data_IF_360884312941
#
_entry.id   IF_360884312941
#
_cell.length_a   1.000
_cell.length_b   1.000
_cell.length_c   1.000
_cell.angle_alpha   90.00
_cell.angle_beta   90.00
_cell.angle_gamma   90.00
#
_symmetry.space_group_name_H-M   'P 1'
#
loop_
_entity.id
_entity.type
_entity.pdbx_description
1 polymer ?
#
# COMPACT_ATOMS: atom_id res chain seq x y z
N UNK A 1 45.65 8.68 29.98
CA UNK A 1 45.62 7.32 28.47
C UNK A 1 44.33 6.45 29.46
N UNK A 2 43.34 7.00 28.55
CA UNK A 2 42.30 5.52 28.27
C UNK A 2 42.87 4.50 27.26
N UNK A 3 43.07 3.58 27.75
CA UNK A 3 43.13 2.23 26.99
C UNK A 3 41.66 2.22 26.08
N UNK A 4 42.34 2.10 24.92
CA UNK A 4 41.55 1.81 23.30
C UNK A 4 41.01 0.44 23.68
N UNK A 5 39.93 0.12 24.27
CA UNK A 5 38.82 -1.12 24.05
C UNK A 5 38.81 -1.49 22.91
N UNK A 6 39.84 -2.47 22.15
CA UNK A 6 39.30 -2.92 21.11
C UNK A 6 38.50 -3.73 20.84
N UNK A 7 37.42 -3.18 19.68
CA UNK A 7 36.22 -4.28 19.82
C UNK A 7 36.12 -5.55 19.00
N UNK A 8 37.04 -6.25 19.91
CA UNK A 8 36.82 -7.49 19.39
C UNK A 8 36.25 -8.30 19.15
N UNK A 9 35.30 -8.39 18.15
CA UNK A 9 34.03 -9.14 17.90
C UNK A 9 34.72 -10.79 17.73
N UNK A 10 34.32 -11.60 18.70
CA UNK A 10 35.06 -12.88 18.40
C UNK A 10 34.00 -13.25 17.19
N UNK A 11 34.51 -13.99 16.57
CA UNK A 11 33.85 -15.08 15.30
C UNK A 11 32.94 -16.04 15.96
N UNK A 12 32.11 -15.85 17.50
CA UNK A 12 31.29 -16.70 17.32
C UNK A 12 30.24 -16.51 16.40
N UNK A 13 30.19 -17.67 15.93
CA UNK A 13 29.48 -18.32 14.64
C UNK A 13 28.00 -16.89 14.85
N UNK A 14 27.89 -16.41 13.96
CA UNK A 14 26.66 -15.39 14.00
C UNK A 14 25.85 -16.41 12.54
N UNK A 15 24.94 -17.33 13.93
CA UNK A 15 24.08 -17.86 13.08
C UNK A 15 22.75 -17.19 12.76
N UNK A 16 23.11 -16.77 11.74
CA UNK A 16 21.71 -15.79 10.74
C UNK A 16 20.43 -16.67 11.22
N UNK A 17 19.63 -16.01 12.15
CA UNK A 17 17.99 -16.24 12.32
C UNK A 17 17.56 -17.00 10.92
N UNK A 18 16.85 -18.29 11.14
CA UNK A 18 16.32 -18.76 10.45
C UNK A 18 14.75 -18.25 9.69
N UNK A 19 14.32 -17.70 10.54
CA UNK A 19 12.68 -16.79 10.60
C UNK A 19 12.31 -15.25 10.80
N UNK A 20 12.01 -14.92 10.29
CA UNK A 20 12.10 -13.23 10.40
C UNK A 20 11.81 -12.66 12.09
N UNK A 21 10.58 -13.46 12.55
CA UNK A 21 10.57 -13.62 14.09
C UNK A 21 11.47 -13.57 15.26
N UNK A 22 12.29 -14.81 14.66
CA UNK A 22 13.90 -14.94 15.38
C UNK A 22 14.25 -13.61 15.06
N UNK A 23 15.05 -13.61 13.98
CA UNK A 23 15.57 -12.27 13.54
C UNK A 23 15.06 -11.47 14.48
N UNK A 24 13.46 -10.61 14.23
CA UNK A 24 13.39 -9.65 15.05
C UNK A 24 13.29 -9.99 16.34
N UNK A 25 13.26 -10.74 17.19
CA UNK A 25 14.04 -11.03 18.82
C UNK A 25 14.94 -11.07 18.89
N UNK A 26 16.22 -11.60 18.18
CA UNK A 26 17.90 -11.79 18.22
C UNK A 26 17.92 -9.46 18.24
N UNK A 27 17.57 -9.19 17.21
CA UNK A 27 17.57 -7.28 17.17
C UNK A 27 17.17 -7.09 17.75
N UNK A 28 16.00 -7.26 19.16
CA UNK A 28 15.37 -6.89 20.16
C UNK A 28 16.54 -6.51 21.61
N UNK A 29 17.22 -7.88 21.52
CA UNK A 29 18.31 -8.04 22.35
C UNK A 29 19.60 -7.41 22.25
N UNK A 30 19.87 -6.38 21.27
CA UNK A 30 21.02 -5.76 20.59
C UNK A 30 21.34 -5.06 21.19
N UNK A 31 22.60 -4.02 21.56
CA UNK A 31 22.85 -2.48 22.16
C UNK A 31 22.85 -1.89 20.57
N UNK A 32 22.63 -2.20 19.53
CA UNK A 32 22.86 -1.49 18.32
C UNK A 32 21.63 -0.71 18.40
N UNK A 33 20.45 -0.93 18.60
CA UNK A 33 19.51 -0.17 18.33
C UNK A 33 19.13 0.59 19.65
N UNK A 34 19.00 1.90 19.59
CA UNK A 34 18.46 2.75 20.51
C UNK A 34 16.68 2.77 20.86
N UNK A 35 16.23 2.21 20.53
CA UNK A 35 14.91 1.89 20.24
C UNK A 35 14.07 1.35 19.63
N UNK A 36 12.97 0.81 19.75
CA UNK A 36 11.96 0.42 18.57
C UNK A 36 10.83 1.20 18.71
N UNK A 37 9.76 1.47 17.81
CA UNK A 37 8.27 1.31 17.78
C UNK A 37 7.42 0.30 17.18
N UNK A 38 6.69 -0.29 17.66
CA UNK A 38 5.72 -1.37 16.97
C UNK A 38 4.51 -0.96 16.78
N UNK A 39 4.35 -1.07 15.34
CA UNK A 39 2.75 -0.60 14.71
C UNK A 39 2.04 -1.49 14.40
N UNK A 40 1.30 -1.81 15.06
CA UNK A 40 -0.33 -2.55 15.29
C UNK A 40 -0.82 -3.33 13.73
N UNK A 41 -0.98 -4.18 13.10
CA UNK A 41 -1.56 -5.02 12.21
C UNK A 41 -3.15 -4.18 12.01
N UNK A 42 -3.47 -3.90 11.43
CA UNK A 42 -4.67 -2.89 10.78
C UNK A 42 -5.83 -4.06 9.79
N UNK A 43 -6.72 -4.45 9.95
CA UNK A 43 -7.76 -5.23 9.62
C UNK A 43 -8.00 -3.85 8.28
N UNK A 44 -8.92 -4.93 7.06
CA UNK A 44 -8.93 -3.79 5.88
C UNK A 44 -10.53 -3.52 5.82
N UNK A 45 -10.53 -2.52 5.91
CA UNK A 45 -11.87 -1.94 5.52
C UNK A 45 -12.71 -2.19 4.39
N UNK A 46 -13.37 -2.93 4.09
CA UNK A 46 -14.21 -3.39 2.91
C UNK A 46 -15.59 -3.15 2.68
N UNK A 47 -16.05 -3.06 1.33
CA UNK A 47 -17.14 -2.45 0.84
C UNK A 47 -17.41 -2.82 -0.42
N UNK A 48 -18.98 -3.01 -0.32
CA UNK A 48 -19.17 -3.25 -1.86
C UNK A 48 -18.68 -2.93 -2.92
N UNK A 49 -18.81 -3.01 -4.39
CA UNK A 49 -18.80 -1.98 -5.50
C UNK A 49 -19.71 -1.17 -5.09
N UNK A 50 -19.76 0.35 -5.35
CA UNK A 50 -20.44 1.13 -5.98
C UNK A 50 -21.59 0.96 -6.73
N UNK A 51 -23.11 1.22 -6.50
CA UNK A 51 -24.03 1.05 -7.50
C UNK A 51 -23.73 1.64 -8.84
N UNK A 52 -23.11 2.61 -8.91
CA UNK A 52 -22.91 3.60 -9.92
C UNK A 52 -21.34 2.80 -10.97
N UNK A 53 -20.88 1.84 -10.39
CA UNK A 53 -20.23 1.17 -11.16
C UNK A 53 -20.42 0.75 -12.26
N UNK A 54 -19.58 0.54 -13.53
CA UNK A 54 -19.76 -0.23 -14.51
C UNK A 54 -19.72 -1.75 -14.51
N UNK A 55 -20.94 -2.12 -15.09
CA UNK A 55 -20.90 -4.13 -15.03
C UNK A 55 -19.62 -4.39 -15.30
N UNK A 56 -19.22 -3.92 -16.63
CA UNK A 56 -18.05 -4.00 -17.60
C UNK A 56 -16.44 -4.07 -16.46
N UNK A 57 -16.53 -2.92 -15.61
CA UNK A 57 -15.58 -2.88 -14.24
C UNK A 57 -15.68 -4.04 -12.92
N UNK A 58 -16.94 -3.94 -12.85
CA UNK A 58 -17.58 -4.75 -11.37
C UNK A 58 -16.77 -6.27 -12.25
N UNK A 59 -17.02 -6.96 -13.32
CA UNK A 59 -16.40 -8.22 -14.13
C UNK A 59 -15.29 -8.62 -14.23
N UNK A 60 -14.23 -7.31 -14.36
CA UNK A 60 -12.99 -7.26 -14.55
C UNK A 60 -12.54 -6.97 -13.66
N UNK A 61 -12.61 -6.85 -12.58
CA UNK A 61 -12.25 -6.51 -10.93
C UNK A 61 -12.56 -7.84 -10.02
N UNK A 62 -13.50 -8.78 -10.25
CA UNK A 62 -13.60 -10.37 -10.11
C UNK A 62 -12.75 -10.89 -10.91
N UNK A 63 -12.90 -11.17 -12.08
CA UNK A 63 -11.82 -11.70 -12.57
C UNK A 63 -10.54 -11.55 -12.13
N UNK A 64 -10.19 -10.45 -11.24
CA UNK A 64 -8.60 -10.21 -10.86
C UNK A 64 -8.69 -10.52 -9.22
N UNK A 65 -9.55 -11.69 -9.09
CA UNK A 65 -10.12 -12.13 -7.83
C UNK A 65 -10.03 -10.69 -6.65
N UNK A 66 -10.56 -9.49 -7.07
CA UNK A 66 -11.02 -8.43 -6.23
C UNK A 66 -12.44 -7.98 -5.98
N UNK A 67 -12.99 -8.77 -4.86
CA UNK A 67 -14.42 -8.90 -4.43
C UNK A 67 -14.98 -7.66 -4.35
N UNK A 68 -14.19 -6.84 -3.43
CA UNK A 68 -14.57 -5.66 -2.60
C UNK A 68 -13.62 -4.70 -2.49
N UNK A 69 -14.02 -3.52 -2.87
CA UNK A 69 -12.96 -2.74 -2.70
C UNK A 69 -12.68 -1.99 -0.94
N UNK A 70 -11.45 -1.21 -0.99
CA UNK A 70 -10.98 -0.78 -0.37
C UNK A 70 -11.91 0.80 0.00
N UNK A 71 -12.51 1.01 1.27
CA UNK A 71 -13.65 2.05 1.47
C UNK A 71 -13.24 3.24 0.84
N UNK A 72 -11.38 3.53 1.38
CA UNK A 72 -11.23 4.71 0.65
C UNK A 72 -10.88 4.81 -1.21
N UNK A 73 -11.05 3.68 -1.81
CA UNK A 73 -11.38 3.41 -3.02
C UNK A 73 -12.73 2.82 -3.39
N UNK A 74 -13.49 2.90 -3.01
CA UNK A 74 -15.11 3.35 -2.99
C UNK A 74 -15.49 4.97 -3.22
N UNK A 75 -14.62 5.82 -1.52
CA UNK A 75 -15.08 6.95 -1.74
C UNK A 75 -14.24 7.97 -2.89
N UNK A 76 -13.06 7.22 -3.48
CA UNK A 76 -12.28 8.00 -4.16
C UNK A 76 -13.19 8.23 -5.79
N UNK A 77 -13.67 6.87 -6.04
CA UNK A 77 -14.65 6.55 -7.11
C UNK A 77 -16.16 7.68 -7.04
N UNK A 78 -16.99 7.77 -5.90
CA UNK A 78 -17.76 8.33 -5.79
C UNK A 78 -17.51 9.94 -5.69
N UNK A 79 -16.81 10.93 -5.52
CA UNK A 79 -16.02 11.86 -5.40
C UNK A 79 -16.01 12.13 -6.86
N UNK A 80 -15.25 11.41 -7.69
CA UNK A 80 -14.61 11.57 -9.01
C UNK A 80 -15.86 11.74 -9.79
N UNK A 81 -16.95 10.91 -9.77
CA UNK A 81 -18.18 10.42 -10.20
C UNK A 81 -19.54 11.62 -10.47
N UNK A 82 -19.09 12.03 -8.67
CA UNK A 82 -19.86 13.62 -8.76
C UNK A 82 -19.34 14.70 -9.18
N UNK A 83 -17.99 14.65 -9.99
CA UNK A 83 -17.47 15.70 -10.75
C UNK A 83 -16.11 16.11 -9.23
N UNK A 84 -16.18 16.01 -8.12
CA UNK A 84 -15.23 16.35 -7.34
C UNK A 84 -13.77 16.25 -8.06
N UNK A 85 -12.71 17.47 -7.27
CA UNK A 85 -11.56 17.23 -7.29
C UNK A 85 -11.25 16.13 -5.98
N UNK A 86 -10.37 15.25 -5.76
CA UNK A 86 -9.74 14.55 -4.81
C UNK A 86 -8.60 14.23 -5.12
N UNK A 87 -7.30 14.08 -3.81
CA UNK A 87 -6.66 13.73 -2.62
C UNK A 87 -7.06 12.83 -2.11
N UNK A 88 -5.79 11.80 -2.29
CA UNK A 88 -5.94 10.38 -1.70
C UNK A 88 -4.66 10.54 -1.17
N UNK A 89 -4.71 10.33 0.31
CA UNK A 89 -3.67 10.24 1.41
C UNK A 89 -3.93 8.60 2.11
N UNK A 90 -3.14 7.60 1.33
CA UNK A 90 -3.00 6.54 1.65
C UNK A 90 -1.64 5.63 1.81
N UNK A 91 -1.32 5.24 2.42
CA UNK A 91 -0.32 4.25 2.44
C UNK A 91 0.44 3.85 1.35
N UNK A 92 1.82 3.75 0.28
CA UNK A 92 2.33 2.53 -0.18
C UNK A 92 1.45 1.19 -0.33
N UNK A 93 1.43 0.33 -1.30
CA UNK A 93 0.61 -0.57 -1.50
C UNK A 93 -0.54 -0.82 -1.18
N UNK A 94 -1.40 0.46 -0.62
CA UNK A 94 -3.01 0.38 -0.29
C UNK A 94 -3.73 0.67 -1.66
N UNK A 95 -3.57 0.11 -2.53
CA UNK A 95 -4.49 0.19 -4.02
C UNK A 95 -4.35 1.67 -4.39
N UNK A 96 -3.62 2.63 -4.16
CA UNK A 96 -4.17 3.99 -4.81
C UNK A 96 -4.46 4.22 -6.05
N UNK A 97 -3.58 3.25 -6.99
CA UNK A 97 -3.50 3.04 -8.55
C UNK A 97 -5.10 2.82 -9.08
N UNK A 98 -5.63 2.05 -7.99
CA UNK A 98 -7.45 1.96 -8.85
C UNK A 98 -8.17 2.82 -8.12
N UNK A 99 -7.63 3.76 -7.34
CA UNK A 99 -8.87 4.71 -6.83
C UNK A 99 -8.75 5.79 -8.35
N UNK A 100 -8.00 6.19 -8.97
CA UNK A 100 -7.83 6.90 -9.88
C UNK A 100 -8.31 6.71 -11.72
N UNK A 101 -8.13 5.19 -11.38
CA UNK A 101 -8.18 4.23 -12.58
C UNK A 101 -9.89 3.91 -12.69
N UNK A 102 -10.55 3.81 -11.27
CA UNK A 102 -11.63 3.40 -11.14
C UNK A 102 -12.77 4.36 -11.92
N UNK A 103 -12.42 6.06 -11.71
CA UNK A 103 -12.76 6.93 -12.20
C UNK A 103 -12.84 6.71 -13.55
N UNK A 104 -11.23 6.65 -14.09
CA UNK A 104 -10.95 6.96 -15.60
C UNK A 104 -11.50 6.19 -16.48
N UNK A 105 -11.60 4.89 -16.28
CA UNK A 105 -12.37 3.43 -16.98
C UNK A 105 -13.75 3.60 -17.07
N UNK A 106 -14.27 3.90 -15.78
CA UNK A 106 -15.76 4.72 -15.70
C UNK A 106 -16.26 5.00 -16.53
N UNK A 107 -15.75 6.64 -16.91
CA UNK A 107 -15.70 8.15 -17.75
C UNK A 107 -15.32 7.78 -19.37
N UNK A 108 -14.29 6.78 -19.66
CA UNK A 108 -14.15 6.03 -20.87
C UNK A 108 -15.25 5.44 -21.56
N UNK A 109 -15.67 4.62 -20.10
CA UNK A 109 -16.93 3.45 -20.75
C UNK A 109 -18.35 3.70 -20.88
N UNK A 110 -18.75 5.42 -20.40
CA UNK A 110 -19.71 5.95 -20.48
C UNK A 110 -19.39 6.87 -21.57
N UNK A 111 -18.25 7.20 -21.86
CA UNK A 111 -18.09 8.05 -23.37
C UNK A 111 -17.17 7.75 -23.61
N UNK A 112 -16.50 7.08 -24.87
CA UNK A 112 -15.57 6.80 -25.72
C UNK A 112 -15.10 7.31 -25.63
N UNK A 113 -15.31 8.74 -26.31
CA UNK A 113 -14.35 10.07 -26.51
C UNK A 113 -13.69 10.47 -25.29
N UNK A 114 -13.93 10.07 -24.00
CA UNK A 114 -13.56 11.19 -22.86
C UNK A 114 -11.79 10.70 -23.05
N UNK A 115 -10.94 11.63 -22.41
CA UNK A 115 -9.33 11.45 -22.36
C UNK A 115 -9.22 11.79 -21.27
N UNK A 116 -8.12 11.31 -20.74
CA UNK A 116 -6.97 11.34 -19.02
C UNK A 116 -5.78 11.42 -19.64
N UNK A 117 -5.10 12.13 -18.89
CA UNK A 117 -3.80 12.74 -18.70
C UNK A 117 -3.47 12.41 -17.12
N UNK A 118 -2.31 11.12 -17.16
CA UNK A 118 -1.73 10.83 -16.34
C UNK A 118 0.06 11.29 -15.74
N UNK A 119 0.17 12.58 -14.70
CA UNK A 119 1.18 13.07 -14.95
C UNK A 119 2.13 12.04 -13.35
N UNK A 120 3.37 11.80 -13.19
CA UNK A 120 4.14 11.37 -12.50
C UNK A 120 5.25 11.99 -12.51
N UNK A 121 5.54 12.37 -11.48
CA UNK A 121 7.17 12.82 -11.43
C UNK A 121 8.55 12.31 -11.80
N UNK A 122 8.40 10.90 -12.11
CA UNK A 122 9.19 9.83 -12.66
C UNK A 122 8.24 9.11 -14.53
N UNK A 123 9.36 9.24 -15.10
CA UNK A 123 9.17 8.51 -16.20
C UNK A 123 8.86 7.08 -16.39
N UNK A 124 9.55 6.06 -15.19
CA UNK A 124 9.76 4.79 -14.88
C UNK A 124 8.84 4.22 -13.91
#
# INVERSE_FOLDING_TARGET
MRAKRELVLKDAAVTKPSALAEFLGELKKSDSASGYHYIPPREPRLVEFPAGLHSRLRQALRHRGIENLYSHQAQAFDFARDGKNVVIVTPTASGKTLCYNLAVLQAILNNPDARALYLYPTKA
#
